data_IF_795879571423
#
_entry.id   IF_795879571423
#
_cell.length_a   1.000
_cell.length_b   1.000
_cell.length_c   1.000
_cell.angle_alpha   90.00
_cell.angle_beta   90.00
_cell.angle_gamma   90.00
#
_symmetry.space_group_name_H-M   'P 1'
#
loop_
_entity.id
_entity.type
_entity.pdbx_description
1 polymer ?
#
# COMPACT_ATOMS: atom_id res chain seq x y z
N UNK A 1 -3.52 -21.77 8.30
CA UNK A 1 -3.64 -20.92 7.44
C UNK A 1 -2.70 -19.59 6.96
N UNK A 2 -2.83 -19.57 6.04
CA UNK A 2 -1.29 -18.45 5.89
C UNK A 2 -2.00 -17.37 6.26
N UNK A 3 -1.63 -16.10 6.81
CA UNK A 3 -1.63 -14.84 7.85
C UNK A 3 -2.66 -14.09 6.62
N UNK A 4 -2.82 -14.24 5.32
CA UNK A 4 -3.28 -13.07 4.80
C UNK A 4 -4.62 -13.40 4.47
N UNK A 5 -4.77 -14.87 4.58
CA UNK A 5 -6.47 -15.72 5.08
C UNK A 5 -6.96 -15.71 5.98
N UNK A 6 -6.28 -15.31 6.93
CA UNK A 6 -6.59 -14.67 9.05
C UNK A 6 -7.37 -13.39 8.87
N UNK A 7 -6.23 -12.73 7.85
CA UNK A 7 -7.28 -10.99 7.58
C UNK A 7 -8.01 -11.25 6.57
N UNK A 8 -8.31 -11.75 5.57
CA UNK A 8 -9.43 -11.80 4.83
C UNK A 8 -10.83 -12.07 5.50
N UNK A 9 -10.60 -13.10 6.06
CA UNK A 9 -11.87 -14.24 6.88
C UNK A 9 -12.25 -12.82 8.14
N UNK A 10 -11.22 -12.17 9.05
CA UNK A 10 -11.76 -11.53 10.01
C UNK A 10 -12.65 -10.39 9.00
N UNK A 11 -12.07 -9.65 8.18
CA UNK A 11 -13.04 -8.38 7.56
C UNK A 11 -14.19 -9.18 6.95
N UNK A 12 -14.35 -10.40 6.25
CA UNK A 12 -15.52 -11.10 5.91
C UNK A 12 -16.41 -11.22 7.15
N UNK A 13 -16.05 -12.12 8.25
CA UNK A 13 -16.94 -12.54 9.60
C UNK A 13 -17.36 -10.97 10.30
N UNK A 14 -16.83 -9.79 9.61
CA UNK A 14 -17.75 -8.00 10.40
C UNK A 14 -18.24 -7.82 9.45
N UNK A 15 -18.47 -8.14 8.32
CA UNK A 15 -18.84 -7.97 6.92
C UNK A 15 -18.50 -6.26 6.34
N UNK A 16 -17.32 -6.02 6.30
CA UNK A 16 -16.65 -5.15 6.12
C UNK A 16 -16.73 -4.80 4.63
N UNK A 17 -17.11 -3.45 4.00
CA UNK A 17 -17.35 -3.50 2.78
C UNK A 17 -16.07 -2.48 2.27
N UNK A 18 -14.59 -3.09 2.96
CA UNK A 18 -13.57 -2.18 2.57
C UNK A 18 -12.98 -2.92 1.39
N UNK A 19 -13.23 -4.24 1.08
CA UNK A 19 -12.05 -4.74 0.04
C UNK A 19 -12.59 -5.25 -1.11
N UNK A 20 -11.25 -4.31 -1.72
CA UNK A 20 -11.14 -4.09 -2.94
C UNK A 20 -10.83 -4.89 -3.75
N UNK A 21 -10.79 -4.87 -5.28
CA UNK A 21 -10.54 -5.73 -6.30
C UNK A 21 -9.10 -4.77 -7.46
N UNK A 22 -9.39 -3.84 -7.50
CA UNK A 22 -8.27 -2.49 -8.01
C UNK A 22 -8.17 -1.88 -6.78
N UNK A 23 -6.85 -1.08 -7.00
CA UNK A 23 -6.15 0.22 -6.63
C UNK A 23 -6.32 1.23 -7.63
N UNK A 24 -7.51 2.27 -7.83
CA UNK A 24 -8.04 3.26 -8.09
C UNK A 24 -8.76 4.10 -7.35
N UNK A 25 -8.46 5.33 -7.52
CA UNK A 25 -8.78 6.82 -7.16
C UNK A 25 -9.20 7.66 -7.53
N UNK A 26 -9.80 8.35 -8.30
CA UNK A 26 -10.36 10.35 -8.62
C UNK A 26 -8.88 9.78 -9.56
N UNK A 27 -9.36 9.29 -10.52
CA UNK A 27 -8.26 8.88 -11.61
C UNK A 27 -6.30 8.50 -12.06
N UNK A 28 -6.24 8.46 -10.64
CA UNK A 28 -5.12 7.52 -10.48
C UNK A 28 -5.07 5.94 -10.59
N UNK A 29 -4.82 5.17 -10.97
CA UNK A 29 -4.44 3.89 -11.10
C UNK A 29 -3.22 3.24 -10.53
N UNK A 30 -3.17 2.27 -9.59
CA UNK A 30 -1.53 1.65 -9.27
C UNK A 30 -2.01 0.17 -9.59
N UNK A 31 -1.59 -0.46 -10.78
CA UNK A 31 -1.34 -1.85 -11.67
C UNK A 31 -0.84 -2.80 -10.86
N UNK A 32 -1.88 -3.88 -10.34
CA UNK A 32 -1.23 -5.03 -9.53
C UNK A 32 -1.47 -6.10 -10.87
N UNK A 33 -0.22 -5.98 -11.59
CA UNK A 33 -0.36 -7.28 -12.60
C UNK A 33 0.73 -8.45 -12.28
N UNK A 34 0.39 -8.81 -11.23
CA UNK A 34 1.10 -9.97 -10.58
C UNK A 34 -0.13 -11.08 -10.02
N UNK A 35 -0.34 -12.21 -10.97
CA UNK A 35 -1.16 -13.29 -10.28
C UNK A 35 -0.69 -13.92 -9.47
N UNK A 36 -0.97 -13.25 -8.06
CA UNK A 36 -0.51 -13.85 -6.63
C UNK A 36 -1.91 -13.52 -5.56
N UNK A 37 -1.66 -14.63 -4.31
CA UNK A 37 -2.63 -14.08 -3.12
C UNK A 37 -2.43 -12.93 -3.12
N UNK A 38 -3.25 -12.15 -2.70
CA UNK A 38 -3.49 -10.27 -2.13
C UNK A 38 -4.40 -9.95 -1.44
N UNK A 39 -4.97 -9.41 -0.52
CA UNK A 39 -5.72 -8.55 0.01
C UNK A 39 -5.61 -7.13 0.29
N UNK A 40 -6.61 -6.41 -0.67
CA UNK A 40 -6.75 -5.05 -1.15
C UNK A 40 -7.80 -4.41 -0.27
N UNK A 41 -7.66 -3.26 0.68
CA UNK A 41 -8.78 -3.16 1.57
C UNK A 41 -8.55 -1.69 1.18
N UNK A 42 -9.59 -1.50 1.04
CA UNK A 42 -10.00 0.50 0.61
C UNK A 42 -10.25 1.16 1.86
N UNK A 43 -9.18 1.77 2.78
CA UNK A 43 -8.92 2.27 3.36
C UNK A 43 -10.02 3.49 4.07
N UNK A 44 -10.85 4.27 3.22
CA UNK A 44 -11.60 5.25 3.26
C UNK A 44 -12.66 4.51 3.41
N UNK A 45 -12.96 3.54 2.98
CA UNK A 45 -14.59 2.47 3.53
C UNK A 45 -14.44 1.90 4.40
N UNK A 46 -12.72 0.99 4.95
CA UNK A 46 -12.80 0.65 5.73
C UNK A 46 -13.68 2.10 7.14
N UNK A 47 -12.59 3.33 7.17
CA UNK A 47 -12.58 4.40 8.44
C UNK A 47 -13.99 4.53 8.33
N UNK A 48 -14.83 4.82 7.41
CA UNK A 48 -16.09 5.01 7.64
C UNK A 48 -17.14 4.03 8.08
N UNK A 49 -16.53 2.45 7.63
CA UNK A 49 -17.36 1.59 8.62
C UNK A 49 -16.63 1.72 9.74
N UNK A 50 -16.09 1.95 9.95
CA UNK A 50 -15.27 2.34 11.58
C UNK A 50 -15.46 3.39 12.46
N UNK A 51 -16.24 4.79 11.71
CA UNK A 51 -16.63 5.77 12.14
C UNK A 51 -15.73 6.68 12.55
N UNK A 52 -14.01 6.24 11.43
CA UNK A 52 -12.85 6.78 11.78
C UNK A 52 -13.40 8.37 11.25
N UNK A 53 -12.88 9.52 12.30
CA UNK A 53 -12.44 10.75 11.99
C UNK A 53 -10.75 11.15 11.42
N UNK A 54 -10.47 10.39 11.71
CA UNK A 54 -8.74 10.69 11.04
C UNK A 54 -8.65 10.14 9.41
N UNK A 55 -7.50 11.44 8.90
CA UNK A 55 -7.49 11.22 7.64
C UNK A 55 -6.41 9.70 7.35
N UNK A 56 -6.73 8.54 6.39
CA UNK A 56 -6.39 7.51 6.39
C UNK A 56 -5.25 7.50 4.94
N UNK A 57 -4.54 6.73 4.51
CA UNK A 57 -4.62 6.66 3.31
C UNK A 57 -5.56 5.74 2.89
N UNK A 58 -5.11 5.77 1.14
CA UNK A 58 -6.32 5.47 0.36
C UNK A 58 -6.41 3.83 0.13
N UNK A 59 -5.43 3.45 -0.23
CA UNK A 59 -5.23 1.78 0.45
C UNK A 59 -4.27 1.05 0.97
N UNK A 60 -4.79 -0.02 1.58
CA UNK A 60 -3.51 -1.28 2.09
C UNK A 60 -3.56 -2.30 1.03
N UNK A 61 -2.69 -2.54 0.81
CA UNK A 61 -2.37 -3.99 0.46
C UNK A 61 -1.41 -5.15 1.00
N UNK A 62 -2.23 -6.16 1.19
CA UNK A 62 -0.98 -7.46 2.15
C UNK A 62 -0.71 -8.87 0.84
N UNK A 63 0.30 -8.69 0.67
CA UNK A 63 1.11 -9.49 -0.61
C UNK A 63 1.33 -10.71 0.25
N UNK A 64 0.89 -11.88 0.04
CA UNK A 64 1.53 -13.70 0.24
C UNK A 64 2.74 -13.81 -0.72
N UNK A 65 3.67 -13.71 -0.75
CA UNK A 65 5.04 -14.35 -1.65
C UNK A 65 5.00 -15.64 -1.23
N UNK A 66 4.17 -16.32 -1.97
CA UNK A 66 4.13 -17.87 -1.74
C UNK A 66 5.59 -18.60 -1.65
N UNK A 67 6.57 -17.75 -2.77
CA UNK A 67 7.72 -18.28 -2.74
C UNK A 67 8.78 -18.75 -1.34
N UNK A 68 8.42 -17.21 -1.07
CA UNK A 68 9.86 -16.89 0.08
C UNK A 68 8.77 -17.26 1.19
N UNK A 69 7.48 -17.34 1.34
CA UNK A 69 6.37 -17.21 2.15
C UNK A 69 6.61 -15.72 3.48
N UNK A 70 7.10 -14.70 2.83
CA UNK A 70 6.89 -13.37 2.83
C UNK A 70 5.53 -12.71 2.89
N UNK A 71 5.44 -11.75 4.14
CA UNK A 71 4.07 -11.05 3.46
C UNK A 71 4.78 -8.91 3.74
N UNK A 72 4.46 -8.93 2.16
CA UNK A 72 4.85 -7.71 2.15
C UNK A 72 3.61 -6.88 2.44
N UNK A 73 3.30 -5.64 3.17
CA UNK A 73 2.40 -4.92 3.10
C UNK A 73 3.01 -3.41 2.59
N UNK A 74 2.32 -2.87 1.48
CA UNK A 74 2.40 -1.64 0.88
C UNK A 74 0.98 -1.07 1.58
N UNK A 75 1.29 0.29 1.88
CA UNK A 75 0.41 1.13 2.08
C UNK A 75 0.59 2.18 0.97
N UNK A 76 -0.72 2.96 0.63
CA UNK A 76 -0.47 3.57 -0.71
C UNK A 76 -1.43 5.08 -0.51
N UNK A 77 -1.18 5.78 -0.51
CA UNK A 77 -1.46 7.29 -0.56
C UNK A 77 -1.64 7.82 -2.36
N UNK A 78 -2.77 8.00 -2.98
CA UNK A 78 -2.65 8.32 -4.04
C UNK A 78 -3.18 10.35 -4.08
N UNK A 79 -2.67 10.78 -4.64
CA UNK A 79 -3.07 12.48 -4.87
C UNK A 79 -2.90 12.86 -6.72
N UNK A 80 -4.02 12.45 -7.17
CA UNK A 80 -4.41 12.96 -8.61
C UNK A 80 -4.17 14.50 -8.84
N UNK A 81 -4.00 15.27 -7.65
CA UNK A 81 -3.62 16.79 -8.18
C UNK A 81 -2.52 16.85 -7.09
N UNK A 82 -1.91 18.38 -7.21
CA UNK A 82 -1.28 18.58 -6.45
C UNK A 82 -1.66 18.43 -5.00
N UNK A 83 -0.38 18.07 -3.86
CA UNK A 83 -0.76 18.30 -2.73
C UNK A 83 0.42 19.05 -2.15
N UNK A 84 -0.37 19.85 -1.54
CA UNK A 84 0.77 20.72 -0.41
C UNK A 84 1.46 20.16 0.70
N UNK A 85 2.71 20.12 0.98
CA UNK A 85 3.22 19.97 2.30
C UNK A 85 3.33 18.56 2.62
N UNK A 86 3.48 17.73 4.15
CA UNK A 86 4.15 16.59 4.53
C UNK A 86 2.50 15.60 4.85
N UNK A 87 1.31 16.50 3.95
CA UNK A 87 -0.07 15.52 4.67
C UNK A 87 -0.54 13.78 4.13
N UNK A 88 0.13 13.46 2.88
CA UNK A 88 0.27 12.27 2.03
C UNK A 88 1.38 11.24 3.70
N UNK A 89 2.57 11.99 4.05
CA UNK A 89 3.24 10.97 5.14
C UNK A 89 2.54 10.85 6.57
N UNK A 90 1.22 11.82 7.07
CA UNK A 90 0.93 12.16 7.86
C UNK A 90 -0.53 10.82 7.76
N UNK A 91 -1.16 10.67 6.65
CA UNK A 91 -2.17 10.01 6.48
C UNK A 91 -1.68 8.87 6.32
N UNK A 92 -0.35 7.98 6.15
CA UNK A 92 0.06 6.72 6.06
C UNK A 92 0.41 6.55 7.54
N UNK A 93 1.05 7.69 8.49
CA UNK A 93 1.39 7.20 9.73
C UNK A 93 0.39 6.84 10.49
N UNK A 94 -1.05 7.94 9.97
CA UNK A 94 -2.23 7.61 10.88
C UNK A 94 -2.95 6.36 10.73
N UNK A 95 -2.62 5.60 9.48
CA UNK A 95 -2.98 4.25 9.23
C UNK A 95 -2.19 3.54 9.90
N UNK A 96 -1.45 3.61 9.97
CA UNK A 96 -0.07 2.36 10.92
C UNK A 96 -0.70 2.40 12.01
N UNK A 97 -1.13 3.82 12.96
CA UNK A 97 -1.28 3.82 14.27
C UNK A 97 -2.84 3.31 14.51
N UNK A 98 -3.49 3.61 13.78
CA UNK A 98 -5.16 3.34 13.66
C UNK A 98 -5.49 2.08 13.14
N UNK A 99 -4.72 1.05 12.29
CA UNK A 99 -4.67 -0.24 12.02
C UNK A 99 -3.60 -1.23 12.53
N UNK A 100 -2.78 -0.31 13.51
CA UNK A 100 -2.15 -1.56 14.92
C UNK A 100 -2.14 -2.60 15.31
N UNK A 101 -3.49 -3.02 15.70
CA UNK A 101 -4.01 -3.84 15.84
C UNK A 101 -4.00 -4.98 15.23
N UNK A 102 -4.49 -4.77 13.47
CA UNK A 102 -4.36 -5.41 12.57
C UNK A 102 -3.05 -6.26 12.04
N UNK A 103 -1.94 -5.24 12.31
CA UNK A 103 -0.60 -5.48 11.38
C UNK A 103 0.06 -6.11 12.54
N UNK A 104 0.02 -5.90 13.98
CA UNK A 104 0.22 -6.93 15.11
C UNK A 104 0.04 -8.51 14.84
N UNK A 105 -0.63 -9.08 14.33
CA UNK A 105 -1.01 -10.53 13.95
C UNK A 105 -0.57 -11.43 12.80
N UNK A 106 -0.13 -10.14 12.26
CA UNK A 106 0.93 -10.52 10.90
C UNK A 106 1.81 -10.09 11.26
N UNK A 107 2.67 -11.08 10.47
CA UNK A 107 3.96 -11.15 10.52
C UNK A 107 4.76 -10.63 9.45
N UNK A 108 4.71 -8.87 9.45
CA UNK A 108 5.20 -8.21 8.15
C UNK A 108 6.66 -8.55 8.00
N UNK A 109 7.12 -9.25 7.29
CA UNK A 109 8.38 -8.86 6.54
C UNK A 109 8.64 -7.68 5.70
N UNK A 110 7.85 -7.00 4.69
CA UNK A 110 8.50 -6.12 4.33
C UNK A 110 7.46 -5.03 4.15
N UNK A 111 7.59 -3.83 4.35
CA UNK A 111 6.65 -2.90 4.49
C UNK A 111 7.44 -1.84 3.52
N UNK A 112 6.19 -1.34 2.63
CA UNK A 112 6.12 -0.32 1.64
C UNK A 112 5.42 0.92 1.79
N UNK A 113 5.72 1.95 2.13
CA UNK A 113 4.88 3.53 1.92
C UNK A 113 4.93 4.13 0.86
N UNK A 114 4.05 4.14 -0.05
CA UNK A 114 3.76 4.67 -1.44
C UNK A 114 3.25 5.95 -1.13
N UNK A 115 3.85 6.79 -2.09
CA UNK A 115 2.71 8.05 -2.41
C UNK A 115 2.74 7.71 -4.25
N UNK A 116 1.65 7.96 -4.74
CA UNK A 116 1.19 7.86 -6.15
C UNK A 116 0.93 9.34 -6.23
N UNK A 117 1.47 10.06 -7.12
CA UNK A 117 1.11 11.51 -7.76
C UNK A 117 0.76 11.33 -9.54
N UNK A 118 -0.32 11.75 -9.58
CA UNK A 118 -1.25 11.72 -11.23
C UNK A 118 -0.29 13.01 -11.95
N UNK A 119 -0.79 13.50 -12.89
CA UNK A 119 -0.82 14.53 -13.83
C UNK A 119 0.39 15.90 -13.51
N UNK A 120 0.17 16.05 -12.05
CA UNK A 120 0.93 17.01 -11.77
C UNK A 120 1.74 16.62 -10.57
N UNK A 121 3.54 16.18 -10.45
CA UNK A 121 4.37 16.15 -9.95
C UNK A 121 3.93 17.35 -8.76
N UNK A 122 4.63 16.56 -7.02
CA UNK A 122 4.95 17.38 -6.29
C UNK A 122 5.82 18.81 -6.04
N UNK A 123 5.50 20.00 -6.01
CA UNK A 123 6.28 20.99 -6.18
C UNK A 123 8.05 20.70 -5.85
N UNK A 124 9.08 20.59 -6.61
CA UNK A 124 10.77 20.25 -6.53
C UNK A 124 10.83 20.26 -4.98
N UNK A 125 10.50 21.69 -4.28
CA UNK A 125 11.08 21.37 -3.03
C UNK A 125 10.03 20.79 -2.10
N UNK A 126 8.54 19.97 -2.26
CA UNK A 126 7.82 19.48 -1.53
C UNK A 126 8.52 18.21 -1.36
N UNK A 127 9.02 17.90 -2.86
CA UNK A 127 9.36 16.48 -3.48
C UNK A 127 10.53 16.05 -2.27
N UNK A 128 11.70 17.10 -2.36
CA UNK A 128 12.87 16.54 -1.82
C UNK A 128 12.38 16.73 0.00
N UNK A 129 11.70 17.65 0.23
CA UNK A 129 10.59 17.35 1.49
C UNK A 129 10.46 15.86 1.56
N UNK A 130 9.70 15.23 0.92
CA UNK A 130 9.20 14.29 0.89
C UNK A 130 9.86 13.11 0.74
N UNK A 131 11.01 13.01 0.54
CA UNK A 131 12.18 11.83 -0.16
C UNK A 131 13.14 11.76 1.18
N UNK A 132 12.53 12.95 1.53
CA UNK A 132 13.71 12.77 3.28
C UNK A 132 13.18 12.31 4.66
N UNK A 133 11.55 12.68 4.16
CA UNK A 133 10.60 11.83 5.56
C UNK A 133 10.95 10.58 5.41
N UNK A 134 10.54 10.32 6.47
CA UNK A 134 10.17 8.55 6.91
C UNK A 134 8.95 7.68 7.56
N UNK A 135 8.21 6.98 7.55
CA UNK A 135 7.66 6.40 8.39
C UNK A 135 7.36 5.65 9.28
N UNK A 136 7.44 5.57 10.09
CA UNK A 136 7.54 4.84 11.13
C UNK A 136 6.77 3.64 10.99
N UNK A 137 7.55 2.14 11.15
CA UNK A 137 6.71 1.13 11.66
C UNK A 137 7.24 0.36 12.38
N UNK A 138 6.64 -0.20 13.51
CA UNK A 138 7.75 -1.49 14.15
C UNK A 138 8.60 -1.12 14.79
N UNK A 139 8.95 0.25 15.66
CA UNK A 139 10.40 1.41 15.64
C UNK A 139 11.01 1.27 14.59
N UNK A 140 10.72 1.15 13.57
CA UNK A 140 11.99 0.77 11.87
C UNK A 140 11.19 2.21 11.24
N UNK A 141 12.40 3.02 10.90
CA UNK A 141 12.42 4.15 9.49
C UNK A 141 12.19 3.73 8.53
N UNK A 142 11.38 3.95 7.53
CA UNK A 142 11.13 3.46 6.37
C UNK A 142 10.92 4.76 5.32
N UNK A 143 11.59 4.54 4.06
CA UNK A 143 11.60 5.48 3.03
C UNK A 143 9.85 5.42 2.62
N UNK A 144 9.34 6.84 1.78
CA UNK A 144 8.64 7.19 1.54
C UNK A 144 9.15 6.67 -0.08
N UNK A 145 8.53 5.55 -0.63
CA UNK A 145 8.31 5.38 -1.76
C UNK A 145 7.92 6.30 -2.77
N UNK A 146 8.11 7.41 -3.92
CA UNK A 146 7.34 7.76 -4.29
C UNK A 146 7.18 7.83 -5.81
N UNK A 147 6.40 7.36 -6.98
CA UNK A 147 5.58 7.25 -7.61
C UNK A 147 5.24 7.81 -8.74
N UNK A 148 4.75 7.64 -9.96
CA UNK A 148 3.47 7.86 -10.93
C UNK A 148 2.20 7.10 -10.91
N UNK A 149 0.78 7.90 -10.85
CA UNK A 149 -0.14 7.11 -11.29
C UNK A 149 0.05 6.51 -12.44
N UNK A 150 -0.36 5.08 -12.83
CA UNK A 150 0.26 4.51 -13.70
C UNK A 150 1.41 3.02 -13.48
N UNK A 151 2.00 3.40 -12.25
CA UNK A 151 2.79 2.22 -11.77
C UNK A 151 2.51 1.25 -11.86
N UNK A 152 3.50 -0.10 -11.77
CA UNK A 152 2.97 -0.86 -11.83
C UNK A 152 3.83 -1.71 -10.31
N UNK A 153 2.99 -2.92 -9.58
CA UNK A 153 3.13 -3.08 -8.40
C UNK A 153 4.78 -4.04 -8.77
N UNK A 154 4.76 -4.75 -9.80
CA UNK A 154 6.09 -5.53 -10.49
C UNK A 154 7.17 -4.63 -10.15
N UNK A 155 7.17 -3.49 -10.73
CA UNK A 155 8.47 -2.42 -10.54
C UNK A 155 8.88 -2.45 -9.01
N UNK A 156 7.88 -2.07 -8.21
CA UNK A 156 7.89 -1.78 -6.80
C UNK A 156 8.82 -2.88 -6.20
N UNK A 157 8.37 -3.91 -6.83
CA UNK A 157 8.56 -5.42 -5.65
C UNK A 157 9.87 -5.65 -5.93
N UNK A 158 10.48 -5.59 -7.20
CA UNK A 158 11.49 -5.74 -7.65
C UNK A 158 12.68 -5.14 -7.34
N UNK A 159 12.34 -4.07 -6.98
CA UNK A 159 13.61 -2.78 -6.70
C UNK A 159 13.23 -3.06 -4.86
N UNK A 160 12.32 -3.13 -3.88
CA UNK A 160 12.21 -2.74 -3.01
C UNK A 160 12.21 -4.11 -2.18
N UNK A 161 11.58 -5.25 -2.33
CA UNK A 161 11.69 -6.71 -1.72
C UNK A 161 13.17 -7.57 -1.92
N UNK A 162 13.03 -6.83 -2.95
CA UNK A 162 14.83 -8.07 -3.35
C UNK A 162 14.28 -9.40 -3.69
N UNK A 163 12.91 -9.53 -4.40
CA UNK A 163 12.42 -10.49 -5.07
C UNK A 163 12.88 -9.82 -6.68
N UNK A 164 13.43 -10.47 -7.03
CA UNK A 164 14.45 -11.00 -8.07
C UNK A 164 13.45 -12.24 -9.35
N UNK A 165 12.45 -12.49 -9.07
CA UNK A 165 12.01 -14.01 -9.73
C UNK A 165 11.14 -13.54 -10.19
N UNK A 166 10.10 -12.47 -10.47
CA UNK A 166 9.23 -11.85 -11.27
C UNK A 166 9.36 -12.21 -12.93
N UNK A 167 10.42 -12.60 -13.52
CA UNK A 167 11.47 -12.62 -14.52
C UNK A 167 10.57 -13.98 -15.80
N UNK A 168 9.68 -14.77 -14.93
CA UNK A 168 9.47 -15.37 -15.58
C UNK A 168 7.86 -15.45 -15.81
N UNK A 169 7.24 -14.85 -15.24
CA UNK A 169 5.62 -14.45 -15.72
C UNK A 169 5.18 -13.78 -16.86
N UNK A 170 6.39 -13.78 -17.63
CA UNK A 170 5.80 -12.66 -19.16
C UNK A 170 5.90 -13.33 -20.05
N UNK A 171 6.24 -14.34 -19.90
CA UNK A 171 6.42 -15.61 -21.59
C UNK A 171 5.61 -16.16 -21.91
N UNK A 172 4.05 -15.86 -21.17
CA UNK A 172 3.05 -16.64 -22.18
C UNK A 172 1.94 -15.48 -22.17
N UNK A 173 1.97 -15.11 -23.32
CA UNK A 173 1.41 -14.16 -23.58
C UNK A 173 1.42 -13.81 -25.10
N UNK A 174 1.64 -14.22 -26.02
CA UNK A 174 1.13 -14.47 -27.63
C UNK A 174 -0.30 -14.28 -28.16
#
# INVERSE_FOLDING_TARGET
>A
MNSVSQVRHFLEEHNMRCLATRCQKNGCIFHLDLHTDRLIIDVDNWGNDQGCSTKLCDYIILYDDQHSHKIILILIEMKSGRSKGTRPLEQIQSTIQTMSQFFCRVSISTFLPILLYGRRPPRTMDFKTLKDKRVMFKGKKYPLIIRHCGSYISEILTRYSGINDFRHYHATGS
#
